data_IF_079330160986
#
_entry.id   IF_079330160986
#
_cell.length_a   1.000
_cell.length_b   1.000
_cell.length_c   1.000
_cell.angle_alpha   90.00
_cell.angle_beta   90.00
_cell.angle_gamma   90.00
#
_symmetry.space_group_name_H-M   'P 1'
#
loop_
_entity.id
_entity.type
_entity.pdbx_description
1 polymer ?
#
# COMPACT_ATOMS: atom_id res chain seq x y z
N UNK A 1 3.88 4.79 -1.22
CA UNK A 1 3.81 3.22 -1.17
C UNK A 1 3.80 3.27 0.63
N UNK A 2 2.30 2.81 0.91
CA UNK A 2 1.66 1.86 1.90
C UNK A 2 2.91 0.91 2.31
N UNK A 3 3.93 0.79 3.07
CA UNK A 3 4.53 -0.42 3.02
C UNK A 3 3.93 -1.09 4.32
N UNK A 4 2.90 -0.58 5.38
CA UNK A 4 2.54 -1.49 6.69
C UNK A 4 1.11 -2.18 5.62
N UNK A 5 0.34 -1.52 5.05
CA UNK A 5 -0.99 -2.21 4.45
C UNK A 5 -0.15 -2.85 3.10
N UNK A 6 0.78 -3.02 2.43
CA UNK A 6 1.19 -3.86 1.96
C UNK A 6 1.88 -5.31 2.26
N UNK A 7 2.70 -4.95 3.64
CA UNK A 7 3.16 -5.93 4.08
C UNK A 7 1.96 -6.71 5.21
N UNK A 8 1.48 -5.93 5.52
CA UNK A 8 0.10 -6.59 6.88
C UNK A 8 -1.16 -7.50 5.64
N UNK A 9 -1.46 -6.95 4.41
CA UNK A 9 -2.57 -7.76 3.53
C UNK A 9 -1.05 -8.87 2.34
N UNK A 10 0.05 -9.17 2.80
CA UNK A 10 0.66 -10.27 2.61
C UNK A 10 0.19 -11.44 3.32
N UNK A 11 -0.39 -11.72 3.94
CA UNK A 11 -0.83 -12.48 4.77
C UNK A 11 -0.11 -13.57 5.61
N UNK A 12 1.26 -12.81 5.62
CA UNK A 12 2.38 -14.00 6.43
C UNK A 12 2.91 -14.84 4.99
N UNK A 13 2.64 -14.32 3.96
CA UNK A 13 3.33 -15.42 2.85
C UNK A 13 4.80 -14.05 2.40
N UNK A 14 5.74 -15.13 2.35
CA UNK A 14 7.01 -14.21 1.93
C UNK A 14 7.38 -13.73 0.59
N UNK A 15 6.32 -14.71 -0.32
CA UNK A 15 6.75 -14.65 -1.82
C UNK A 15 5.80 -13.38 -2.13
N UNK A 16 4.48 -13.32 -1.74
CA UNK A 16 3.09 -12.41 -1.74
C UNK A 16 4.00 -10.93 -0.91
N UNK A 17 4.66 -10.96 0.12
CA UNK A 17 5.27 -10.20 0.54
C UNK A 17 6.51 -9.46 -0.51
N UNK A 18 7.30 -10.27 -0.93
CA UNK A 18 8.04 -10.23 -1.85
C UNK A 18 7.36 -9.18 -3.18
N UNK A 19 6.62 -9.85 -3.53
CA UNK A 19 5.79 -9.41 -4.92
C UNK A 19 5.04 -7.93 -4.63
N UNK A 20 4.25 -7.90 -3.56
CA UNK A 20 4.03 -6.44 -3.19
C UNK A 20 5.37 -5.33 -2.68
N UNK A 21 6.36 -5.13 -2.13
CA UNK A 21 7.37 -4.62 -2.29
C UNK A 21 8.14 -4.59 -3.50
N UNK A 22 8.63 -5.05 -4.39
CA UNK A 22 9.07 -5.15 -5.83
C UNK A 22 8.50 -4.59 -6.46
N UNK A 23 7.06 -4.48 -6.58
CA UNK A 23 6.02 -4.07 -7.69
C UNK A 23 6.44 -2.89 -8.63
N UNK A 24 6.36 -2.31 -7.39
CA UNK A 24 7.19 -0.41 -8.14
C UNK A 24 7.97 -0.57 -9.31
N UNK A 25 9.28 -1.42 -9.32
CA UNK A 25 10.70 -1.76 -9.68
C UNK A 25 10.26 -2.50 -11.51
N UNK A 26 8.61 -3.25 -11.13
CA UNK A 26 8.91 -4.17 -12.36
C UNK A 26 7.30 -3.72 -13.38
N UNK A 27 8.03 -3.46 -14.25
CA UNK A 27 7.09 -2.80 -15.11
C UNK A 27 6.87 -4.12 -16.46
N UNK A 28 5.67 -3.71 -17.02
CA UNK A 28 5.22 -4.45 -18.18
C UNK A 28 5.13 -5.97 -17.47
N UNK A 29 5.50 -6.85 -18.79
CA UNK A 29 5.55 -8.04 -19.32
C UNK A 29 6.78 -8.56 -18.28
N UNK A 30 7.40 -8.00 -17.72
CA UNK A 30 8.26 -8.70 -16.89
C UNK A 30 7.95 -9.43 -15.79
N UNK A 31 7.01 -9.49 -15.12
CA UNK A 31 6.08 -9.80 -13.91
C UNK A 31 6.20 -11.58 -14.41
N UNK A 32 6.18 -11.74 -15.24
CA UNK A 32 5.68 -12.96 -16.12
C UNK A 32 7.38 -13.85 -15.78
N UNK A 33 8.28 -13.19 -15.13
CA UNK A 33 9.58 -14.07 -15.00
C UNK A 33 9.54 -14.11 -13.59
N UNK A 34 8.80 -13.63 -12.84
CA UNK A 34 8.68 -14.44 -11.68
C UNK A 34 8.15 -15.28 -11.29
N UNK A 35 8.11 -16.34 -10.25
CA UNK A 35 7.01 -17.23 -9.54
C UNK A 35 6.04 -16.81 -9.42
N UNK A 36 4.41 -17.55 -9.79
CA UNK A 36 3.42 -17.29 -9.44
C UNK A 36 2.84 -16.91 -7.99
N UNK A 37 3.65 -17.30 -7.03
CA UNK A 37 3.46 -16.73 -5.82
C UNK A 37 3.63 -15.43 -6.13
N UNK A 38 4.70 -14.77 -6.76
CA UNK A 38 5.36 -13.45 -6.62
C UNK A 38 4.41 -12.25 -7.69
N UNK A 39 3.76 -12.94 -8.77
CA UNK A 39 3.79 -12.51 -9.57
C UNK A 39 2.01 -12.28 -8.74
N UNK A 40 1.43 -13.13 -7.70
CA UNK A 40 0.38 -12.48 -6.98
C UNK A 40 0.29 -11.26 -6.39
N UNK A 41 1.52 -11.12 -5.28
CA UNK A 41 1.55 -10.11 -5.18
C UNK A 41 2.25 -8.67 -5.79
N UNK A 42 2.82 -8.61 -6.75
CA UNK A 42 3.24 -7.78 -7.69
C UNK A 42 1.14 -7.58 -8.60
N UNK A 43 0.35 -8.07 -8.32
CA UNK A 43 -0.75 -7.88 -8.74
C UNK A 43 -1.70 -7.21 -7.59
N UNK A 44 -1.39 -7.57 -6.27
CA UNK A 44 -1.75 -7.24 -5.12
C UNK A 44 -1.53 -5.91 -4.48
N UNK A 45 -0.14 -5.58 -4.96
CA UNK A 45 0.08 -4.26 -4.29
C UNK A 45 -0.65 -3.15 -5.31
N UNK A 46 -0.97 -3.71 -6.80
CA UNK A 46 -1.48 -2.55 -7.26
C UNK A 46 -2.81 -1.92 -7.03
N UNK A 47 -3.60 -3.51 -7.01
CA UNK A 47 -5.06 -3.16 -6.34
C UNK A 47 -5.02 -2.54 -5.19
N UNK A 48 -3.87 -2.72 -3.68
CA UNK A 48 -3.39 -2.23 -3.21
C UNK A 48 -3.99 -1.01 -2.87
N UNK A 49 -2.45 -0.51 -3.96
CA UNK A 49 -2.81 1.04 -4.20
C UNK A 49 -4.22 2.37 -4.80
N UNK A 50 -4.78 1.19 -5.93
CA UNK A 50 -5.91 1.65 -6.65
C UNK A 50 -7.00 1.79 -5.63
N UNK A 51 -6.51 0.86 -4.94
CA UNK A 51 -7.82 0.83 -3.78
C UNK A 51 -7.84 1.82 -2.99
N UNK A 52 -6.61 2.32 -2.62
CA UNK A 52 -6.27 3.27 -1.31
C UNK A 52 -6.55 4.62 -2.36
N UNK A 53 -6.05 4.83 -3.59
CA UNK A 53 -6.02 5.97 -4.07
C UNK A 53 -7.49 6.40 -4.60
N UNK A 54 -8.50 5.63 -4.44
CA UNK A 54 -9.59 5.71 -5.12
C UNK A 54 -10.87 5.51 -3.79
N UNK A 55 -10.43 5.78 -2.86
CA UNK A 55 -11.29 5.63 -1.36
C UNK A 55 -11.72 6.98 -1.18
N UNK A 56 -12.78 7.35 -0.62
CA UNK A 56 -13.13 8.29 -0.43
C UNK A 56 -12.44 9.23 1.30
N UNK A 57 -12.12 8.13 2.03
CA UNK A 57 -11.70 8.59 3.10
C UNK A 57 -10.62 8.68 3.55
N UNK A 58 -9.15 8.56 1.95
CA UNK A 58 -7.92 8.52 1.89
C UNK A 58 -7.96 10.27 1.20
N UNK A 59 -9.25 10.19 -0.07
CA UNK A 59 -9.21 11.60 -1.01
C UNK A 59 -9.60 12.78 0.25
N UNK A 60 -10.23 12.74 1.62
CA UNK A 60 -10.68 13.36 2.60
C UNK A 60 -9.40 13.81 3.57
N UNK A 61 -8.62 12.69 3.79
CA UNK A 61 -7.47 13.04 4.70
C UNK A 61 -6.50 13.58 3.50
N UNK A 62 -6.53 13.54 2.64
CA UNK A 62 -5.24 14.35 1.43
C UNK A 62 -5.51 15.67 1.45
N UNK A 63 -6.79 16.09 1.57
CA UNK A 63 -7.10 17.39 1.10
C UNK A 63 -6.97 18.06 2.83
N UNK A 64 -7.01 17.36 3.66
CA UNK A 64 -6.69 17.90 4.88
C UNK A 64 -5.38 18.34 4.69
N UNK A 65 -4.43 17.68 4.79
CA UNK A 65 -2.71 17.12 4.92
C UNK A 65 -2.12 18.22 4.25
N UNK A 66 -2.90 19.33 3.35
CA UNK A 66 -2.21 20.69 3.05
C UNK A 66 -2.00 21.78 3.78
N UNK A 67 -2.44 22.19 4.99
CA UNK A 67 -1.92 22.72 6.14
C UNK A 67 -1.20 22.18 7.27
N UNK A 68 -0.02 22.58 6.86
CA UNK A 68 1.07 22.44 7.74
C UNK A 68 0.76 23.21 9.13
N UNK A 69 0.18 22.32 10.31
CA UNK A 69 0.46 22.67 12.06
C UNK A 69 -0.57 21.48 12.85
N UNK A 70 0.50 20.88 13.49
CA UNK A 70 -0.17 20.46 14.76
C UNK A 70 -0.99 19.14 14.84
N UNK A 71 -0.34 18.00 14.00
CA UNK A 71 -1.06 16.79 14.69
C UNK A 71 -0.19 16.45 15.60
N UNK A 72 -0.32 17.25 16.85
CA UNK A 72 0.20 16.58 18.36
C UNK A 72 -0.26 14.96 18.33
N UNK A 73 1.01 14.12 19.09
CA UNK A 73 0.92 12.99 18.60
C UNK A 73 -0.11 12.28 19.97
N UNK A 74 -1.13 13.02 20.54
CA UNK A 74 -2.00 12.74 21.27
C UNK A 74 -3.39 11.27 20.84
N UNK A 75 -3.84 11.19 20.41
CA UNK A 75 -5.02 10.45 19.90
C UNK A 75 -5.30 10.21 18.56
N UNK A 76 -4.65 9.88 17.48
CA UNK A 76 -5.13 9.56 16.40
C UNK A 76 -5.54 7.81 16.60
N UNK A 77 -6.63 7.08 16.35
CA UNK A 77 -6.47 5.93 16.48
C UNK A 77 -6.20 5.22 15.57
N UNK A 78 -5.52 4.19 15.45
CA UNK A 78 -4.60 3.18 14.96
C UNK A 78 -5.35 2.75 13.04
N UNK A 79 -5.94 2.96 12.64
CA UNK A 79 -7.02 3.26 11.98
C UNK A 79 -5.92 4.20 10.58
N UNK A 80 -5.84 5.62 11.26
CA UNK A 80 -5.10 6.39 10.62
C UNK A 80 -3.77 5.89 10.11
N UNK A 81 -2.87 5.25 10.46
CA UNK A 81 -1.71 4.89 10.39
C UNK A 81 -1.42 3.63 9.17
N UNK A 82 -3.06 3.17 8.95
CA UNK A 82 -3.06 2.18 8.04
C UNK A 82 -3.39 3.00 6.32
N UNK A 83 -3.34 4.19 6.47
CA UNK A 83 -4.00 4.91 5.37
C UNK A 83 -2.56 5.41 4.71
N UNK A 84 -1.10 5.52 5.36
CA UNK A 84 -0.13 5.99 5.12
C UNK A 84 1.31 5.31 5.08
#
# INVERSE_FOLDING_TARGET
MNYLAHAYLSFNDPEILLGNMISDYIKGKKQFDYPLPVQKGIRLHRFIDQFTDTHAATHELKSFSGHNTACTAAHLPMWCMIIF
#
